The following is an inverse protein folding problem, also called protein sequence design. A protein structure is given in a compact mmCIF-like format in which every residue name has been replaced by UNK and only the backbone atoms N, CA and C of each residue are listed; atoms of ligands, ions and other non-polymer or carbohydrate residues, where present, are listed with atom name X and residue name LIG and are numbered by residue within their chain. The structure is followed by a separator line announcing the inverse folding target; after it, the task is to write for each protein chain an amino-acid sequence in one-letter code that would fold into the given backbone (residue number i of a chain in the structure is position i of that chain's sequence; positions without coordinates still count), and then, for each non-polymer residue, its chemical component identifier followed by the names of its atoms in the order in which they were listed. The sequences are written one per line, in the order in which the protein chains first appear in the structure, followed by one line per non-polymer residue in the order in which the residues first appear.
data_IF_065930835197
#
_entry.id   IF_065930835197
#
_cell.length_a   1.000
_cell.length_b   1.000
_cell.length_c   1.000
_cell.angle_alpha   90.00
_cell.angle_beta   90.00
_cell.angle_gamma   90.00
#
_symmetry.space_group_name_H-M   'P 1'
#
loop_
_entity.id
_entity.type
_entity.pdbx_description
1 polymer ?
#
# COMPACT_ATOMS: atom_id res chain seq x y z
N UNK A 1 8.25 -28.05 -5.34
CA UNK A 1 8.76 -26.55 -4.33
C UNK A 1 8.85 -25.41 -5.11
N UNK A 2 8.19 -24.62 -4.34
CA UNK A 2 7.77 -23.13 -4.08
C UNK A 2 8.38 -21.93 -4.87
N UNK A 3 9.87 -22.33 -5.46
CA UNK A 3 10.63 -21.50 -6.41
C UNK A 3 11.77 -20.30 -4.75
N UNK A 4 11.14 -20.24 -4.00
CA UNK A 4 11.95 -19.71 -2.76
C UNK A 4 13.00 -20.30 -1.51
N UNK A 5 13.74 -19.55 -1.19
CA UNK A 5 14.55 -20.64 -0.29
C UNK A 5 13.73 -20.65 1.16
N UNK A 6 14.32 -21.86 1.61
CA UNK A 6 13.61 -22.56 2.84
C UNK A 6 13.45 -21.49 3.82
N UNK A 7 12.04 -21.65 4.63
CA UNK A 7 11.85 -20.38 6.32
C UNK A 7 13.36 -21.01 6.85
N UNK A 8 13.94 -19.95 7.33
CA UNK A 8 14.80 -20.36 8.47
C UNK A 8 14.27 -19.87 9.94
N UNK A 9 13.17 -19.39 9.93
CA UNK A 9 12.51 -18.95 11.15
C UNK A 9 11.27 -18.95 11.23
N UNK A 10 10.62 -19.25 12.60
CA UNK A 10 8.55 -19.11 12.45
C UNK A 10 8.44 -17.93 11.56
N UNK A 11 7.14 -17.25 10.88
CA UNK A 11 6.72 -16.85 10.04
C UNK A 11 4.94 -16.68 10.82
N UNK A 12 4.15 -15.51 10.45
CA UNK A 12 2.72 -15.79 10.25
C UNK A 12 2.42 -16.11 9.01
N UNK A 13 1.15 -16.84 8.95
CA UNK A 13 0.49 -16.89 8.00
C UNK A 13 0.13 -15.53 6.71
N UNK A 14 0.22 -14.15 7.44
CA UNK A 14 0.34 -13.10 6.51
C UNK A 14 1.53 -12.63 6.07
N UNK A 15 2.50 -13.39 6.64
CA UNK A 15 4.12 -12.80 6.76
C UNK A 15 4.34 -14.10 5.23
N UNK A 16 3.76 -15.24 5.44
CA UNK A 16 4.17 -15.93 4.27
C UNK A 16 3.60 -15.77 3.25
N UNK A 17 1.97 -15.37 3.08
CA UNK A 17 1.51 -14.65 1.96
C UNK A 17 1.75 -13.80 1.30
N UNK A 18 2.54 -12.63 2.29
CA UNK A 18 3.42 -11.60 1.35
C UNK A 18 4.13 -11.95 0.06
N UNK A 19 4.59 -13.36 0.07
CA UNK A 19 5.88 -13.68 -0.69
C UNK A 19 4.91 -14.18 -2.01
N UNK A 20 5.27 -12.99 -3.66
CA UNK A 20 4.54 -13.62 -4.84
C UNK A 20 4.07 -14.59 -5.19
N UNK A 21 4.99 -15.58 -4.71
CA UNK A 21 4.76 -17.47 -5.05
C UNK A 21 3.88 -18.36 -4.39
N UNK A 22 3.29 -17.17 -2.90
CA UNK A 22 2.54 -18.17 -2.33
C UNK A 22 1.27 -17.83 -2.18
N UNK A 23 0.38 -18.79 -2.53
CA UNK A 23 -1.44 -18.71 -2.76
C UNK A 23 -2.05 -18.60 -1.48
N UNK A 24 -2.92 -18.45 -1.37
CA UNK A 24 -3.70 -18.21 -0.07
C UNK A 24 -4.06 -19.71 0.09
N UNK A 25 -3.90 -20.47 -0.99
CA UNK A 25 -4.37 -21.92 -0.86
C UNK A 25 -2.87 -22.48 -0.27
N UNK A 26 -2.04 -21.98 -0.53
CA UNK A 26 -0.48 -22.57 -0.32
C UNK A 26 -0.45 -22.32 1.62
N UNK A 27 -1.45 -21.48 2.17
CA UNK A 27 -0.95 -21.29 3.61
C UNK A 27 -2.32 -21.63 4.58
N UNK A 28 -3.18 -22.42 3.84
CA UNK A 28 -4.39 -23.25 4.20
C UNK A 28 -3.76 -24.95 4.73
N UNK A 29 -2.84 -24.70 3.66
CA UNK A 29 -2.01 -26.28 3.89
C UNK A 29 -1.02 -26.41 5.05
N UNK A 30 -1.03 -24.94 5.85
CA UNK A 30 -0.14 -25.58 6.97
C UNK A 30 -1.14 -25.09 8.11
N UNK A 31 -2.11 -24.01 7.51
CA UNK A 31 -2.91 -23.53 9.36
C UNK A 31 -4.63 -23.91 9.38
N UNK A 32 -4.55 -24.48 8.32
CA UNK A 32 -6.05 -25.02 8.47
C UNK A 32 -7.07 -24.23 7.52
N UNK A 33 -8.13 -24.51 7.23
CA UNK A 33 -8.91 -23.61 6.82
C UNK A 33 -9.82 -22.52 7.62
N UNK A 34 -10.24 -21.63 6.57
CA UNK A 34 -10.83 -20.41 7.38
C UNK A 34 -12.05 -21.28 8.13
N UNK A 35 -12.55 -20.39 9.12
CA UNK A 35 -13.66 -21.40 10.06
C UNK A 35 -15.30 -20.94 9.54
N UNK A 36 -15.31 -20.51 7.78
CA UNK A 36 -16.45 -20.30 6.92
C UNK A 36 -15.61 -20.20 5.65
N UNK A 37 -16.35 -21.09 4.81
CA UNK A 37 -16.44 -20.88 3.42
C UNK A 37 -16.50 -19.93 2.62
N UNK A 38 -15.20 -18.86 2.12
CA UNK A 38 -14.84 -18.34 1.62
C UNK A 38 -15.18 -18.23 0.01
N UNK A 39 -15.88 -17.29 -0.92
CA UNK A 39 -15.68 -17.17 -2.07
C UNK A 39 -14.38 -17.01 -3.04
N UNK A 40 -14.14 -17.27 -4.03
CA UNK A 40 -12.91 -16.82 -4.64
C UNK A 40 -12.68 -15.21 -5.02
N UNK A 41 -13.76 -14.67 -4.71
CA UNK A 41 -13.25 -13.25 -4.83
C UNK A 41 -12.90 -12.78 -3.35
N UNK A 42 -13.23 -13.51 -2.14
CA UNK A 42 -12.78 -12.98 -0.79
C UNK A 42 -11.46 -13.64 -0.87
N UNK A 43 -10.98 -14.61 -1.44
CA UNK A 43 -9.65 -14.97 -1.27
C UNK A 43 -9.00 -14.59 -2.40
N UNK A 44 -9.01 -13.66 -3.66
CA UNK A 44 -8.60 -13.04 -4.22
C UNK A 44 -8.39 -11.40 -3.53
N UNK A 45 -9.30 -11.01 -3.21
CA UNK A 45 -8.66 -9.55 -2.35
C UNK A 45 -7.85 -9.94 -1.16
N UNK A 46 -8.00 -10.98 -0.55
CA UNK A 46 -7.20 -11.51 0.48
C UNK A 46 -5.36 -11.24 0.06
N UNK A 47 -5.57 -11.95 -1.23
CA UNK A 47 -3.83 -12.07 -1.41
C UNK A 47 -3.67 -10.64 -2.11
N UNK A 48 -4.46 -10.07 -2.59
CA UNK A 48 -4.11 -8.86 -3.24
C UNK A 48 -4.00 -7.80 -2.16
N UNK A 49 -4.68 -7.62 -1.10
CA UNK A 49 -4.38 -6.76 0.49
C UNK A 49 -3.24 -7.08 0.89
N UNK A 50 -3.19 -8.48 1.11
CA UNK A 50 -1.57 -8.75 1.86
C UNK A 50 -0.06 -8.58 0.92
N UNK A 51 -0.64 -8.90 -0.66
CA UNK A 51 0.74 -8.82 -1.13
C UNK A 51 0.87 -7.22 -1.55
N UNK A 52 0.22 -6.88 -2.01
CA UNK A 52 0.35 -5.29 -2.17
C UNK A 52 0.05 -3.81 -1.00
N UNK A 53 -0.14 -4.22 0.05
CA UNK A 53 -0.43 -3.74 1.80
C UNK A 53 0.50 -2.37 1.70
N UNK A 54 2.25 -2.93 1.26
CA UNK A 54 2.75 -1.86 1.46
C UNK A 54 2.59 -0.59 0.19
N UNK A 55 2.16 -1.01 -1.18
CA UNK A 55 2.42 -0.26 -2.13
C UNK A 55 1.19 0.46 -2.38
N UNK A 56 0.00 -0.03 -1.59
CA UNK A 56 -1.35 0.54 -1.38
C UNK A 56 -1.55 1.79 -0.24
N UNK A 57 -0.53 1.10 0.98
CA UNK A 57 -0.38 2.26 2.18
C UNK A 57 0.37 3.91 1.40
N UNK A 58 1.40 3.54 0.77
CA UNK A 58 2.24 4.18 0.03
C UNK A 58 1.41 5.14 -1.35
N UNK A 59 0.21 4.99 -1.95
CA UNK A 59 -0.50 5.38 -2.70
C UNK A 59 -1.68 6.24 -1.77
N UNK A 60 -2.16 5.45 -0.75
CA UNK A 60 -2.84 6.47 0.00
C UNK A 60 -2.58 7.54 0.83
N UNK A 61 -0.98 7.65 1.04
CA UNK A 61 -0.11 8.63 1.47
C UNK A 61 -0.01 9.63 0.37
N UNK A 62 0.22 9.32 -0.56
CA UNK A 62 0.55 10.51 -1.59
C UNK A 62 -1.08 11.39 -1.86
N UNK A 63 -2.20 10.32 -2.04
CA UNK A 63 -3.78 10.81 -2.37
C UNK A 63 -4.06 11.86 -1.53
N UNK A 64 -3.42 11.20 -0.22
CA UNK A 64 -3.83 12.11 1.10
C UNK A 64 -3.03 13.88 1.46
N UNK A 65 -1.66 13.48 0.96
CA UNK A 65 -1.24 14.65 0.88
C UNK A 65 -1.56 15.39 -0.23
N UNK A 66 -2.04 15.10 -1.27
CA UNK A 66 -2.41 15.82 -3.07
C UNK A 66 -3.93 16.68 -2.09
N UNK A 67 -4.89 15.76 -1.50
CA UNK A 67 -5.82 16.85 -0.86
C UNK A 67 -5.80 17.72 -0.40
N UNK A 68 -4.30 17.58 0.74
CA UNK A 68 -4.15 18.82 1.91
C UNK A 68 -3.75 19.82 0.94
N UNK A 69 -2.72 19.69 -0.25
CA UNK A 69 -2.74 20.69 -0.78
C UNK A 69 -3.52 21.47 -2.12
N UNK A 70 -4.85 20.66 -2.19
CA UNK A 70 -5.64 21.25 -2.89
C UNK A 70 -6.38 21.81 -2.10
N UNK A 71 -6.63 22.06 -0.82
CA UNK A 71 -6.87 22.12 0.06
C UNK A 71 -6.78 23.75 0.43
N UNK A 72 -5.67 23.95 0.73
CA UNK A 72 -4.71 25.12 0.51
C UNK A 72 -4.84 25.98 -0.95
N UNK A 73 -6.05 26.49 -0.41
CA UNK A 73 -6.29 27.78 -1.33
C UNK A 73 -5.27 29.32 -1.56
N UNK A 74 -4.97 29.47 -2.46
CA UNK A 74 -4.01 30.54 -2.12
C UNK A 74 -4.77 31.61 -2.41
N UNK A 75 -4.42 32.96 -1.27
CA UNK A 75 -5.36 34.28 -1.42
C UNK A 75 -4.95 34.97 -2.78
N UNK A 76 -6.37 35.34 -3.47
CA UNK A 76 -6.59 36.19 -4.56
C UNK A 76 -5.61 37.33 -4.43
N UNK A 77 -5.42 37.71 -3.06
CA UNK A 77 -4.66 39.22 -2.76
C UNK A 77 -2.78 38.62 -2.40
N UNK A 78 -2.36 37.09 -2.54
CA UNK A 78 -1.39 37.54 -2.23
C UNK A 78 -0.03 38.21 -2.73
N UNK A 79 0.48 38.79 -2.01
CA UNK A 79 1.71 39.87 -2.88
C UNK A 79 3.21 38.70 -2.85
N UNK A 80 3.34 38.37 -3.92
CA UNK A 80 4.60 37.49 -4.32
C UNK A 80 5.60 38.15 -3.62
N UNK A 81 5.81 39.48 -4.12
CA UNK A 81 7.24 40.53 -3.53
C UNK A 81 7.72 40.18 -2.13
N UNK A 82 6.57 39.90 -1.33
CA UNK A 82 7.27 39.82 0.52
C UNK A 82 7.61 38.32 0.77
N UNK A 83 7.73 37.03 -0.16
CA UNK A 83 7.85 36.04 0.18
C UNK A 83 9.28 35.88 -0.76
N UNK A 84 10.33 35.73 0.40
CA UNK A 84 11.64 36.08 0.09
C UNK A 84 12.39 34.42 -0.25
N UNK A 85 11.10 33.51 0.11
CA UNK A 85 11.82 32.19 -0.52
C UNK A 85 11.32 31.41 -1.90
N UNK A 86 10.51 31.80 -2.47
CA UNK A 86 10.42 31.18 -3.91
C UNK A 86 11.51 31.86 -4.90
N UNK A 87 12.03 30.54 -5.26
CA UNK A 87 13.32 30.63 -6.28
C UNK A 87 12.22 31.89 -7.96
N UNK A 88 13.26 32.49 -8.42
CA UNK A 88 12.63 33.48 -9.49
C UNK A 88 12.47 33.17 -10.49
N UNK A 89 12.58 32.29 -11.04
CA UNK A 89 11.78 31.01 -12.45
C UNK A 89 10.17 30.97 -11.66
N UNK A 90 9.79 30.45 -10.72
CA UNK A 90 8.55 30.52 -10.21
C UNK A 90 7.63 31.75 -10.42
N UNK A 91 8.05 32.44 -10.13
CA UNK A 91 7.54 33.92 -10.57
C UNK A 91 7.25 34.52 -12.17
N UNK A 92 7.66 33.97 -13.06
CA UNK A 92 7.24 34.54 -14.30
C UNK A 92 6.25 33.05 -15.15
#
# INVERSE_FOLDING_TARGET
KLGFKPLTDAVTAKEFLRRPEVSYQDVVKFVGSAAEDLDEKIIELIETEVKYEGYISKALDQVEKMKLMEEKRIPANIDWDDIDSIATEARQ
#
